data_IF_817422796748
#
_entry.id   IF_817422796748
#
_cell.length_a   1.000
_cell.length_b   1.000
_cell.length_c   1.000
_cell.angle_alpha   90.00
_cell.angle_beta   90.00
_cell.angle_gamma   90.00
#
_symmetry.space_group_name_H-M   'P 1'
#
loop_
_entity.id
_entity.type
_entity.pdbx_description
1 polymer ?
#
# COMPACT_ATOMS: atom_id res chain seq x y z
N UNK A 1 -23.60 -9.28 -9.55
CA UNK A 1 -22.07 -8.35 -10.18
C UNK A 1 -21.41 -7.11 -8.98
N UNK A 2 -20.94 -6.17 -9.15
CA UNK A 2 -20.14 -5.45 -8.71
C UNK A 2 -20.98 -4.18 -8.56
N UNK A 3 -22.06 -4.02 -9.42
CA UNK A 3 -23.25 -3.46 -9.54
C UNK A 3 -23.85 -3.46 -8.40
N UNK A 4 -24.81 -4.81 -8.33
CA UNK A 4 -25.24 -5.55 -7.11
C UNK A 4 -24.78 -5.27 -5.38
N UNK A 5 -23.36 -5.34 -5.63
CA UNK A 5 -22.85 -5.71 -4.58
C UNK A 5 -22.28 -3.54 -3.91
N UNK A 6 -22.39 -2.58 -5.09
CA UNK A 6 -22.34 -1.45 -4.71
C UNK A 6 -23.64 -1.11 -4.44
N UNK A 7 -24.86 -1.45 -4.60
CA UNK A 7 -26.04 -1.09 -4.62
C UNK A 7 -26.79 -1.73 -3.36
N UNK A 8 -26.09 -2.96 -3.02
CA UNK A 8 -26.78 -3.34 -1.87
C UNK A 8 -25.39 -2.65 -0.60
N UNK A 9 -24.33 -2.06 -0.93
CA UNK A 9 -23.82 -1.37 0.36
C UNK A 9 -24.66 -0.24 0.77
N UNK A 10 -25.04 0.64 -0.62
CA UNK A 10 -25.51 1.81 -0.61
C UNK A 10 -27.03 1.87 0.23
N UNK A 11 -27.39 0.43 -0.01
CA UNK A 11 -28.60 0.34 0.90
C UNK A 11 -28.49 -0.04 2.25
N UNK A 12 -27.46 -0.47 2.78
CA UNK A 12 -27.64 -1.19 4.32
C UNK A 12 -26.31 -0.62 4.91
N UNK A 13 -25.58 0.85 4.31
CA UNK A 13 -24.36 1.26 4.74
C UNK A 13 -24.90 1.80 6.04
N UNK A 14 -24.77 2.28 7.24
CA UNK A 14 -24.96 2.84 8.31
C UNK A 14 -23.67 4.51 8.06
N UNK A 15 -23.11 4.39 7.80
CA UNK A 15 -22.26 5.83 7.37
C UNK A 15 -22.06 5.88 5.72
N UNK A 16 -21.80 7.35 5.01
CA UNK A 16 -21.90 7.10 3.22
C UNK A 16 -20.23 7.05 2.98
N UNK A 17 -20.20 5.98 2.59
CA UNK A 17 -18.96 5.08 3.30
C UNK A 17 -18.63 5.29 1.36
N UNK A 18 -19.01 6.43 0.26
CA UNK A 18 -18.40 6.74 -0.70
C UNK A 18 -17.67 8.28 -0.86
N UNK A 19 -17.05 8.73 1.12
CA UNK A 19 -16.42 9.81 1.18
C UNK A 19 -15.35 9.81 0.23
N UNK A 20 -14.29 8.24 1.08
CA UNK A 20 -13.09 8.62 0.67
C UNK A 20 -12.98 8.68 -0.68
N UNK A 21 -13.67 7.97 -1.70
CA UNK A 21 -13.94 8.11 -2.95
C UNK A 21 -13.05 9.84 -3.46
N UNK A 22 -13.68 10.68 -2.63
CA UNK A 22 -13.84 11.95 -3.06
C UNK A 22 -11.92 12.14 -2.55
N UNK A 23 -11.59 11.30 -1.89
CA UNK A 23 -10.37 11.97 -1.27
C UNK A 23 -8.92 11.30 -2.24
N UNK A 24 -9.69 9.72 -2.84
CA UNK A 24 -8.75 9.53 -3.65
C UNK A 24 -8.84 9.61 -4.96
N UNK A 25 -9.96 10.79 -5.24
CA UNK A 25 -10.27 10.89 -6.89
C UNK A 25 -8.85 11.91 -7.30
N UNK A 26 -8.24 12.52 -6.64
CA UNK A 26 -6.87 13.40 -7.32
C UNK A 26 -5.79 12.10 -8.36
N UNK A 27 -5.70 11.23 -7.09
CA UNK A 27 -5.48 10.35 -7.16
C UNK A 27 -5.55 8.90 -8.44
N UNK A 28 -6.81 9.07 -8.40
CA UNK A 28 -7.24 8.12 -9.62
C UNK A 28 -6.90 9.19 -10.62
N UNK A 29 -7.42 9.95 -10.89
CA UNK A 29 -7.31 10.92 -12.36
C UNK A 29 -6.15 11.13 -12.80
N UNK A 30 -4.71 11.26 -11.96
CA UNK A 30 -3.41 11.01 -12.22
C UNK A 30 -3.09 9.87 -12.83
N UNK A 31 -3.31 8.75 -11.85
CA UNK A 31 -3.57 7.58 -12.84
C UNK A 31 -4.23 7.58 -14.20
N UNK A 32 -5.64 8.11 -14.28
CA UNK A 32 -5.98 7.86 -15.43
C UNK A 32 -5.24 8.55 -17.12
N UNK A 33 -5.01 9.48 -16.58
CA UNK A 33 -3.99 11.03 -16.96
C UNK A 33 -2.38 9.76 -17.78
N UNK A 34 -2.33 9.30 -17.36
CA UNK A 34 -1.02 8.10 -17.37
C UNK A 34 -1.55 7.58 -18.53
N UNK A 35 -2.55 6.75 -18.19
CA UNK A 35 -2.95 5.26 -19.16
C UNK A 35 -3.73 6.00 -20.50
N UNK A 36 -4.29 6.58 -20.20
CA UNK A 36 -4.39 7.88 -21.35
C UNK A 36 -3.32 7.94 -22.64
N UNK A 37 -2.28 8.21 -21.87
CA UNK A 37 -1.18 8.52 -22.45
C UNK A 37 -0.27 7.36 -22.94
N UNK A 38 -1.23 6.05 -22.59
CA UNK A 38 -0.09 4.89 -22.54
C UNK A 38 1.46 4.92 -21.64
N UNK A 39 1.38 5.81 -20.76
CA UNK A 39 1.98 5.57 -19.61
C UNK A 39 2.00 4.95 -18.55
N UNK A 40 1.51 3.86 -18.33
CA UNK A 40 0.88 3.48 -17.11
C UNK A 40 1.88 3.01 -16.50
N UNK A 41 3.23 2.47 -16.61
CA UNK A 41 4.18 2.30 -15.98
C UNK A 41 5.45 3.10 -15.16
N UNK A 42 5.00 4.44 -15.78
CA UNK A 42 5.34 5.35 -15.08
C UNK A 42 5.61 5.04 -13.06
N UNK A 43 6.19 5.47 -12.42
CA UNK A 43 6.26 5.37 -11.09
C UNK A 43 5.14 6.43 -10.26
N UNK A 44 4.93 7.22 -11.13
CA UNK A 44 3.69 8.53 -10.76
C UNK A 44 2.45 7.50 -10.59
N UNK A 45 2.38 7.51 -11.99
CA UNK A 45 1.09 6.66 -12.66
C UNK A 45 0.08 5.70 -11.38
N UNK A 46 1.43 4.35 -11.37
CA UNK A 46 1.88 3.22 -10.34
C UNK A 46 1.21 3.82 -9.33
N UNK A 47 1.83 4.57 -8.53
CA UNK A 47 1.75 4.79 -6.96
C UNK A 47 0.56 5.92 -6.86
N UNK A 48 0.11 6.28 -7.54
CA UNK A 48 -1.35 7.21 -7.56
C UNK A 48 -1.76 6.16 -7.93
N UNK A 49 -1.94 5.14 -8.21
CA UNK A 49 -3.20 3.79 -8.45
C UNK A 49 -3.39 3.63 -7.74
N UNK A 50 -2.08 2.55 -6.88
CA UNK A 50 -2.20 2.04 -5.29
C UNK A 50 -2.56 2.93 -4.50
N UNK A 51 -2.88 4.28 -4.25
CA UNK A 51 -3.38 5.16 -3.30
C UNK A 51 -4.77 4.95 -3.54
N UNK A 52 -4.84 5.09 -4.96
CA UNK A 52 -6.67 5.06 -5.09
C UNK A 52 -7.28 3.68 -5.05
N UNK A 53 -6.48 2.78 -4.77
CA UNK A 53 -7.01 1.85 -5.18
C UNK A 53 -7.47 1.18 -3.56
N UNK A 54 -6.53 1.12 -2.54
CA UNK A 54 -6.14 1.31 -1.00
C UNK A 54 -7.47 2.25 -0.29
N UNK A 55 -8.01 2.87 -1.23
CA UNK A 55 -9.65 3.59 -0.55
C UNK A 55 -10.84 2.78 -0.45
N UNK A 56 -10.38 1.40 -0.99
CA UNK A 56 -11.19 0.58 -0.86
C UNK A 56 -11.62 -0.15 0.64
N UNK A 57 -10.18 -0.07 1.23
CA UNK A 57 -10.47 -0.65 2.81
C UNK A 57 -11.24 0.45 3.41
N UNK A 58 -10.98 1.83 3.45
CA UNK A 58 -11.90 2.86 4.57
C UNK A 58 -13.48 2.73 3.49
N UNK A 59 -13.49 2.25 2.64
CA UNK A 59 -14.85 2.27 2.22
C UNK A 59 -15.87 1.32 2.87
N UNK A 60 -14.70 0.47 2.83
CA UNK A 60 -15.13 -1.18 3.50
C UNK A 60 -15.50 -0.69 4.84
N UNK A 61 -14.82 -0.08 5.56
CA UNK A 61 -14.29 0.06 6.97
C UNK A 61 -15.99 1.12 7.27
N UNK A 62 -16.24 2.18 6.46
CA UNK A 62 -17.02 2.88 6.89
C UNK A 62 -18.65 2.29 6.33
N UNK A 63 -18.89 0.84 5.11
CA UNK A 63 -19.59 0.52 5.19
C UNK A 63 -20.22 -0.58 6.37
N UNK A 64 -19.03 -1.00 7.11
CA UNK A 64 -19.12 -1.74 8.21
C UNK A 64 -19.68 -0.85 9.40
N UNK A 65 -19.78 1.09 9.18
CA UNK A 65 -20.48 1.30 10.59
C UNK A 65 -19.34 1.84 11.45
N UNK A 66 -18.04 1.62 10.82
CA UNK A 66 -17.11 1.98 11.83
C UNK A 66 -16.83 3.58 11.59
N UNK A 67 -15.80 4.28 12.51
CA UNK A 67 -15.97 5.39 12.29
C UNK A 67 -15.23 6.13 11.02
N UNK A 68 -14.94 7.59 10.74
CA UNK A 68 -14.26 7.91 9.47
C UNK A 68 -12.80 8.14 9.61
N UNK A 69 -12.36 8.46 10.84
CA UNK A 69 -11.41 8.53 11.05
C UNK A 69 -10.55 7.46 11.12
N UNK A 70 -11.32 5.82 11.57
CA UNK A 70 -10.34 4.56 11.69
C UNK A 70 -10.32 4.54 9.78
N UNK A 71 -11.33 4.75 9.41
CA UNK A 71 -11.18 4.42 7.64
C UNK A 71 -10.06 5.29 7.23
N UNK A 72 -9.53 6.63 7.83
CA UNK A 72 -9.00 6.89 6.98
C UNK A 72 -7.67 6.72 7.43
N UNK A 73 -7.42 6.26 8.92
CA UNK A 73 -6.00 5.20 9.06
C UNK A 73 -5.58 4.22 8.43
N UNK A 74 -6.37 3.54 8.15
CA UNK A 74 -6.33 2.16 7.10
C UNK A 74 -6.16 2.63 5.99
N UNK A 75 -6.65 3.86 5.25
CA UNK A 75 -6.78 3.70 4.53
C UNK A 75 -4.69 4.51 4.15
N UNK A 76 -4.51 5.17 4.77
CA UNK A 76 -3.19 5.73 5.35
C UNK A 76 -1.89 4.70 5.51
N UNK A 77 -2.71 3.63 6.30
CA UNK A 77 -1.76 2.54 6.95
C UNK A 77 -1.31 1.79 5.52
N UNK A 78 -2.21 1.65 4.45
CA UNK A 78 -2.17 0.43 3.37
C UNK A 78 -1.30 1.72 2.54
N UNK A 79 -1.74 3.16 2.15
CA UNK A 79 -1.05 3.34 1.07
C UNK A 79 0.51 3.42 1.62
N UNK A 80 1.44 3.62 3.07
CA UNK A 80 2.41 3.74 3.52
C UNK A 80 3.55 2.20 2.99
N UNK A 81 2.07 1.07 3.27
CA UNK A 81 2.73 -0.30 3.01
C UNK A 81 3.39 -0.16 1.42
N UNK A 82 2.16 0.21 0.63
CA UNK A 82 1.67 -0.01 -0.88
C UNK A 82 2.86 0.57 -1.60
N UNK A 83 2.85 2.23 -1.47
CA UNK A 83 4.33 3.18 -2.27
C UNK A 83 5.45 2.36 -2.21
N UNK A 84 5.94 2.19 -0.50
CA UNK A 84 7.54 1.72 -0.49
C UNK A 84 7.80 0.26 -1.46
N UNK A 85 6.76 -0.67 -1.48
CA UNK A 85 7.03 -1.91 -1.74
C UNK A 85 6.78 -1.84 -3.37
N UNK A 86 5.94 -0.42 -4.32
CA UNK A 86 6.22 -0.94 -5.93
C UNK A 86 7.89 -0.16 -5.75
N UNK A 87 8.00 0.82 -5.17
CA UNK A 87 9.58 1.66 -5.43
C UNK A 87 10.31 0.73 -5.02
N UNK A 88 10.08 -0.72 -4.27
CA UNK A 88 10.94 -1.48 -3.76
C UNK A 88 11.30 -2.13 -5.01
N UNK A 89 9.88 -3.25 -5.33
CA UNK A 89 9.93 -4.00 -6.62
C UNK A 89 10.55 -3.47 -7.83
N UNK A 90 10.52 -2.35 -8.55
CA UNK A 90 10.42 -1.67 -9.49
C UNK A 90 12.40 -1.54 -8.89
N UNK A 91 13.26 -1.48 -8.38
CA UNK A 91 14.29 -1.26 -8.09
C UNK A 91 15.23 -2.40 -8.26
N UNK A 92 14.75 -3.55 -7.38
CA UNK A 92 15.33 -4.72 -7.71
C UNK A 92 14.66 -5.45 -9.13
N UNK A 93 13.88 -5.37 -9.89
CA UNK A 93 13.63 -5.67 -10.62
C UNK A 93 14.88 -5.00 -11.97
N UNK A 94 14.73 -3.92 -11.59
CA UNK A 94 15.66 -2.70 -12.91
C UNK A 94 17.57 -3.51 -12.24
N UNK A 95 17.71 -3.90 -11.29
CA UNK A 95 18.87 -4.33 -10.76
C UNK A 95 19.40 -6.03 -11.08
N UNK A 96 18.48 -6.08 -10.91
CA UNK A 96 18.33 -7.92 -11.69
C UNK A 96 18.16 -8.16 -12.54
N UNK A 97 17.91 -7.19 -13.96
CA UNK A 97 18.48 -7.24 -15.57
C UNK A 97 19.66 -6.41 -15.78
N UNK A 98 20.36 -6.37 -14.54
CA UNK A 98 21.27 -5.40 -14.74
C UNK A 98 22.08 -3.79 -14.76
N UNK A 99 20.63 -3.51 -14.69
CA UNK A 99 20.11 -2.06 -14.68
C UNK A 99 20.69 -0.96 -13.40
N UNK A 100 21.28 0.07 -14.03
CA UNK A 100 21.65 1.11 -12.73
C UNK A 100 20.25 0.99 -12.07
N UNK A 101 19.76 1.06 -11.01
CA UNK A 101 18.96 1.79 -10.05
C UNK A 101 19.44 2.36 -8.91
N UNK A 102 18.76 3.66 -8.23
CA UNK A 102 19.27 4.01 -6.64
C UNK A 102 18.60 3.04 -5.72
N UNK A 103 19.23 2.32 -4.94
CA UNK A 103 18.83 2.07 -3.45
C UNK A 103 18.32 2.49 -2.47
N UNK A 104 19.16 4.06 -2.71
CA UNK A 104 18.71 4.76 -1.63
C UNK A 104 17.12 4.67 -1.43
N UNK A 105 15.96 5.23 -2.62
CA UNK A 105 15.05 5.79 -2.34
C UNK A 105 13.99 4.58 -2.11
N UNK A 106 14.37 3.02 -2.34
CA UNK A 106 13.59 2.05 -1.86
C UNK A 106 13.91 2.20 -0.29
N UNK A 107 15.29 2.53 0.20
CA UNK A 107 15.45 2.33 1.82
C UNK A 107 14.71 3.48 2.35
N UNK A 108 14.80 5.14 1.57
CA UNK A 108 14.14 6.33 2.31
C UNK A 108 12.62 5.62 2.22
N UNK A 109 12.34 5.53 1.47
CA UNK A 109 10.62 4.85 1.26
C UNK A 109 10.00 4.10 2.57
N UNK A 110 10.99 2.96 3.10
CA UNK A 110 10.65 2.23 3.70
C UNK A 110 10.97 2.64 4.98
N UNK A 111 11.95 3.15 5.22
CA UNK A 111 12.16 4.30 6.48
C UNK A 111 11.45 4.97 7.06
N UNK A 112 10.74 5.91 6.02
CA UNK A 112 9.50 6.92 6.17
C UNK A 112 8.17 6.56 6.94
N UNK A 113 8.14 5.15 5.87
CA UNK A 113 6.99 4.52 6.33
C UNK A 113 6.75 4.08 7.54
N UNK A 114 8.14 3.29 7.89
CA UNK A 114 8.55 2.93 9.33
C UNK A 114 7.91 4.18 10.70
N UNK A 115 8.80 4.75 10.17
CA UNK A 115 8.65 6.32 11.31
C UNK A 115 7.59 6.81 11.27
N UNK A 116 6.48 6.76 10.52
CA UNK A 116 5.08 7.41 9.91
C UNK A 116 4.14 6.38 11.20
N UNK A 117 4.20 4.96 10.66
CA UNK A 117 3.72 4.09 11.75
C UNK A 117 4.28 3.83 13.03
N UNK A 118 5.38 4.12 13.54
CA UNK A 118 5.92 4.23 15.08
C UNK A 118 5.49 5.50 15.25
N UNK A 119 5.27 6.54 14.61
CA UNK A 119 4.84 7.93 15.44
C UNK A 119 3.39 7.93 15.66
N UNK A 120 2.71 7.04 15.13
CA UNK A 120 1.17 6.84 14.86
C UNK A 120 0.66 5.81 16.08
N UNK A 121 2.10 4.74 16.07
CA UNK A 121 1.78 3.63 17.13
C UNK A 121 2.23 4.70 18.30
N UNK A 122 3.12 5.39 18.85
CA UNK A 122 3.75 6.22 20.21
C UNK A 122 2.44 6.98 20.12
N UNK A 123 1.27 7.17 19.69
CA UNK A 123 0.81 8.16 19.82
C UNK A 123 -1.28 7.19 19.95
N UNK A 124 -0.57 6.31 20.02
CA UNK A 124 -2.05 5.01 20.04
C UNK A 124 -3.12 4.69 19.02
N UNK A 125 -2.87 5.42 18.21
CA UNK A 125 -3.35 5.22 16.81
C UNK A 125 -2.93 3.96 16.08
N UNK A 126 -2.25 3.68 16.16
CA UNK A 126 -1.72 2.31 15.36
C UNK A 126 -1.20 1.21 16.59
N UNK A 127 -0.89 0.03 16.18
CA UNK A 127 -0.41 -0.91 16.72
C UNK A 127 1.08 -1.62 17.19
N UNK A 128 1.47 -1.78 18.04
CA UNK A 128 3.01 -2.02 18.17
C UNK A 128 3.05 -3.48 16.84
N UNK A 129 2.33 -4.35 16.93
CA UNK A 129 2.48 -5.12 16.17
C UNK A 129 2.46 -4.60 14.47
N UNK A 130 1.53 -3.67 14.14
CA UNK A 130 1.69 -3.17 12.87
C UNK A 130 3.08 -2.58 12.90
N UNK A 131 3.95 -2.11 13.89
CA UNK A 131 5.12 -1.29 13.89
C UNK A 131 6.77 -2.49 13.82
N UNK A 132 5.86 -3.41 14.22
CA UNK A 132 6.54 -5.00 13.98
C UNK A 132 6.55 -4.98 12.46
N UNK A 133 5.65 -5.31 11.92
CA UNK A 133 5.25 -5.89 10.30
C UNK A 133 6.18 -5.02 9.46
N UNK A 134 6.04 -3.48 9.64
CA UNK A 134 6.85 -2.61 8.87
C UNK A 134 8.54 -2.75 9.34
N UNK A 135 8.76 -3.05 10.40
CA UNK A 135 10.12 -3.33 10.63
C UNK A 135 10.58 -4.85 9.64
N UNK A 136 9.61 -5.61 9.71
CA UNK A 136 10.18 -7.15 9.09
C UNK A 136 10.12 -6.09 7.48
N UNK A 137 9.02 -5.06 6.84
CA UNK A 137 9.24 -5.22 5.57
C UNK A 137 10.71 -4.39 5.02
N UNK A 138 11.15 -3.20 6.19
CA UNK A 138 12.31 -2.41 6.13
C UNK A 138 13.48 -3.63 5.99
N UNK A 139 13.81 -4.37 7.02
CA UNK A 139 14.83 -5.19 6.90
C UNK A 139 14.66 -6.05 5.89
N UNK A 140 13.23 -6.70 4.84
CA UNK A 140 13.17 -7.35 3.65
C UNK A 140 13.63 -6.20 2.42
N UNK A 141 13.86 -4.93 2.86
CA UNK A 141 13.83 -4.12 1.38
C UNK A 141 15.42 -4.20 1.61
N UNK A 142 16.31 -3.85 2.83
CA UNK A 142 17.63 -4.36 2.73
C UNK A 142 18.24 -5.96 1.97
N UNK A 143 17.61 -6.32 2.31
CA UNK A 143 18.22 -8.20 2.49
C UNK A 143 17.50 -8.13 0.86
N UNK A 144 16.63 -8.03 0.50
CA UNK A 144 16.07 -8.24 -1.23
C UNK A 144 17.10 -7.31 -2.28
N UNK A 145 17.60 -6.38 -1.69
CA UNK A 145 18.59 -5.65 -2.43
C UNK A 145 19.98 -5.92 -2.66
N UNK A 146 20.07 -6.97 -1.86
CA UNK A 146 21.57 -7.32 -2.24
C UNK A 146 22.32 -8.29 -3.00
N UNK A 147 23.26 -7.86 -3.58
CA UNK A 147 23.82 -8.76 -4.57
C UNK A 147 23.24 -10.12 -5.05
N UNK A 148 23.45 -11.00 -3.93
CA UNK A 148 23.38 -12.53 -3.62
C UNK A 148 21.36 -12.54 -3.94
N UNK A 149 20.52 -11.90 -3.39
CA UNK A 149 19.56 -11.54 -3.70
C UNK A 149 18.89 -11.68 -4.68
N UNK A 150 19.48 -10.52 -5.81
CA UNK A 150 19.06 -10.21 -7.23
C UNK A 150 18.91 -11.38 -8.21
N UNK A 151 19.85 -12.55 -7.97
CA UNK A 151 19.58 -13.99 -8.64
C UNK A 151 18.13 -14.06 -8.28
N UNK A 152 17.22 -14.29 -7.52
CA UNK A 152 16.47 -14.85 -7.24
C UNK A 152 15.21 -14.63 -8.25
N UNK A 153 14.27 -15.97 -8.80
CA UNK A 153 13.75 -15.85 -10.01
C UNK A 153 12.30 -14.47 -9.67
N UNK A 154 11.71 -13.91 -10.46
CA UNK A 154 10.92 -13.35 -10.60
C UNK A 154 9.53 -13.34 -10.10
N UNK A 155 8.97 -14.40 -10.56
CA UNK A 155 7.85 -15.22 -9.88
C UNK A 155 8.02 -16.04 -8.15
N UNK A 156 9.09 -16.33 -8.08
CA UNK A 156 9.50 -16.30 -6.36
C UNK A 156 9.62 -14.95 -5.50
N UNK A 157 9.78 -14.26 -6.27
CA UNK A 157 9.89 -12.69 -5.66
C UNK A 157 8.32 -11.98 -5.35
N UNK A 158 7.61 -12.59 -6.25
CA UNK A 158 5.81 -12.41 -6.71
C UNK A 158 5.11 -12.89 -5.27
N UNK A 159 5.57 -14.45 -4.91
CA UNK A 159 4.67 -15.01 -3.72
C UNK A 159 5.82 -14.22 -2.45
N UNK A 160 6.94 -13.81 -2.77
CA UNK A 160 7.20 -13.40 -1.74
C UNK A 160 6.53 -12.36 -1.12
N UNK A 161 6.06 -11.34 -2.01
CA UNK A 161 5.36 -10.09 -2.23
C UNK A 161 4.12 -10.08 -1.37
N UNK A 162 3.49 -11.37 -1.87
CA UNK A 162 2.06 -12.03 -1.41
C UNK A 162 2.02 -12.07 0.34
N UNK A 163 3.18 -12.72 0.34
CA UNK A 163 3.40 -13.55 2.14
C UNK A 163 3.37 -11.87 2.61
N UNK A 164 4.70 -10.69 2.18
CA UNK A 164 4.63 -9.72 2.85
C UNK A 164 3.46 -8.97 2.80
N UNK A 165 2.74 -9.02 2.07
CA UNK A 165 0.91 -7.64 1.96
C UNK A 165 -0.03 -8.64 2.64
N UNK A 166 -0.11 -10.59 3.04
CA UNK A 166 -0.43 -10.77 4.22
C UNK A 166 -0.16 -10.40 5.44
N UNK A 167 0.95 -10.40 5.61
CA UNK A 167 1.43 -9.90 6.91
C UNK A 167 1.47 -9.13 7.56
N UNK A 168 1.48 -7.99 6.51
CA UNK A 168 0.96 -6.28 6.75
C UNK A 168 -1.20 -5.95 7.44
N UNK A 169 -1.78 -6.76 6.26
CA UNK A 169 -3.25 -6.96 6.22
C UNK A 169 -3.63 -7.70 7.65
N UNK A 170 -2.87 -8.41 8.00
CA UNK A 170 -2.98 -9.59 9.28
C UNK A 170 -3.00 -8.63 10.66
N UNK A 171 -1.43 -7.90 10.64
CA UNK A 171 -0.89 -6.99 11.77
C UNK A 171 -2.24 -6.14 11.82
N UNK A 172 -2.39 -5.34 10.68
CA UNK A 172 -3.67 -4.37 10.75
C UNK A 172 -4.77 -4.74 11.71
N UNK A 173 -5.44 -5.84 10.87
CA UNK A 173 -6.44 -6.48 11.24
C UNK A 173 -6.89 -7.13 12.82
N UNK A 174 -6.01 -7.65 13.17
CA UNK A 174 -5.67 -8.47 14.52
C UNK A 174 -5.38 -7.14 15.40
N UNK A 175 -4.90 -5.87 15.15
CA UNK A 175 -5.06 -4.72 16.12
C UNK A 175 -6.14 -3.78 16.24
N UNK A 176 -7.27 -4.00 15.39
CA UNK A 176 -8.39 -3.23 15.64
C UNK A 176 -9.14 -4.07 16.89
#
# INVERSE_FOLDING_TARGET
SALLAFVAAWLTAVHPFWQPLLLAAPFASIQLSYDLRRRSRAVIAEGSGAVAITVLAAMLTLAGGEPFSLALLLWLLLTLWAIPAIIYVRVRLRLARGGAAGRLLAYLTHSGALAIVAGLAWFGLASWLTVAAFVVLSLRSVIGLLPRSLSTPTPVVGVQELIFSLLIVFSIALSQ
#
